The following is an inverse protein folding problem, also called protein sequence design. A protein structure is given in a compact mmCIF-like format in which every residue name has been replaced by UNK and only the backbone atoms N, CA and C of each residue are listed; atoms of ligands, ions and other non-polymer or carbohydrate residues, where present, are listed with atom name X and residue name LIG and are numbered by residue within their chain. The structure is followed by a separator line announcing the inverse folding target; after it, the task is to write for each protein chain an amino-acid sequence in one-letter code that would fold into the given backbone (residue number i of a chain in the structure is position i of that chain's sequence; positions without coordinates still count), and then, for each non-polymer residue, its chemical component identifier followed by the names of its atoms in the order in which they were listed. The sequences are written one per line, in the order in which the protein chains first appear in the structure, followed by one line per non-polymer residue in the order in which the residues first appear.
data_IF_196959453420
#
_entry.id   IF_196959453420
#
_cell.length_a   1.000
_cell.length_b   1.000
_cell.length_c   1.000
_cell.angle_alpha   90.00
_cell.angle_beta   90.00
_cell.angle_gamma   90.00
#
_symmetry.space_group_name_H-M   'P 1'
#
loop_
_entity.id
_entity.type
_entity.pdbx_description
1 polymer ?
#
# COMPACT_ATOMS: atom_id res chain seq x y z
N UNK A 1 33.27 42.31 -44.84
CA UNK A 1 33.64 40.57 -44.11
C UNK A 1 32.81 40.86 -42.89
N UNK A 2 31.31 40.86 -43.13
CA UNK A 2 30.63 40.43 -41.85
C UNK A 2 30.41 39.07 -41.78
N UNK A 3 30.86 38.31 -40.23
CA UNK A 3 30.58 37.34 -39.93
C UNK A 3 29.25 37.43 -38.99
N UNK A 4 28.55 36.44 -39.46
CA UNK A 4 26.96 36.35 -39.06
C UNK A 4 27.08 34.95 -37.99
N UNK A 5 27.10 35.11 -36.65
CA UNK A 5 26.89 34.51 -35.57
C UNK A 5 25.37 34.16 -35.58
N UNK A 6 25.43 32.90 -36.12
CA UNK A 6 24.09 32.23 -35.93
C UNK A 6 24.06 31.41 -34.97
N UNK A 7 23.04 32.28 -34.00
CA UNK A 7 22.13 32.13 -32.77
C UNK A 7 21.64 30.54 -33.07
N UNK A 8 22.40 29.49 -32.41
CA UNK A 8 21.59 27.59 -32.06
C UNK A 8 20.71 28.01 -31.07
N UNK A 9 19.20 27.96 -31.86
CA UNK A 9 17.83 28.55 -31.56
C UNK A 9 17.74 26.81 -30.55
N UNK A 10 18.11 26.36 -29.33
CA UNK A 10 17.48 25.74 -28.60
C UNK A 10 15.93 25.28 -28.46
N UNK A 11 15.39 24.85 -29.20
CA UNK A 11 14.54 24.45 -28.82
C UNK A 11 14.16 23.08 -27.51
N UNK A 12 13.71 24.10 -26.30
CA UNK A 12 13.62 23.33 -24.99
C UNK A 12 12.40 22.56 -25.64
N UNK A 13 12.27 21.62 -25.61
CA UNK A 13 10.99 20.44 -25.47
C UNK A 13 10.70 20.78 -23.72
N UNK A 14 8.96 21.58 -23.98
CA UNK A 14 8.31 22.06 -22.77
C UNK A 14 8.64 20.89 -21.98
N UNK A 15 9.43 20.56 -20.42
CA UNK A 15 8.89 19.31 -19.96
C UNK A 15 7.55 19.01 -19.64
N UNK A 16 7.30 17.19 -20.44
CA UNK A 16 6.21 17.02 -19.94
C UNK A 16 5.35 17.26 -18.74
N UNK A 17 4.84 18.50 -18.33
CA UNK A 17 4.05 18.08 -17.06
C UNK A 17 3.07 17.31 -16.61
N UNK A 18 3.82 16.84 -15.34
CA UNK A 18 3.51 15.92 -14.63
C UNK A 18 1.99 15.80 -14.24
N UNK A 19 0.82 15.86 -14.81
CA UNK A 19 -0.47 16.19 -14.94
C UNK A 19 -1.47 15.10 -13.28
N UNK A 20 -0.48 13.92 -13.11
CA UNK A 20 -0.81 13.63 -11.72
C UNK A 20 -0.65 13.72 -10.72
N UNK A 21 0.31 14.67 -10.37
CA UNK A 21 0.70 15.61 -9.34
C UNK A 21 0.09 16.06 -9.13
N UNK A 22 -0.67 17.14 -10.05
CA UNK A 22 -1.42 18.21 -10.32
C UNK A 22 -2.73 17.97 -9.51
N UNK A 23 -3.12 16.62 -9.55
CA UNK A 23 -4.55 15.90 -8.95
C UNK A 23 -4.86 17.28 -7.84
N UNK A 24 -6.07 17.62 -7.33
CA UNK A 24 -6.17 17.54 -5.72
C UNK A 24 -6.41 16.17 -5.42
N UNK A 25 -6.02 16.84 -3.66
CA UNK A 25 -5.95 14.94 -2.61
C UNK A 25 -7.41 14.46 -2.85
N UNK A 26 -8.44 15.09 -3.01
CA UNK A 26 -9.83 14.23 -3.13
C UNK A 26 -10.12 13.45 -3.99
N UNK A 27 -9.60 13.86 -5.07
CA UNK A 27 -9.58 12.89 -6.42
C UNK A 27 -8.91 11.66 -6.42
N UNK A 28 -6.90 12.11 -5.49
CA UNK A 28 -6.29 10.79 -5.84
C UNK A 28 -6.99 10.17 -4.51
N UNK A 29 -7.89 10.51 -3.52
CA UNK A 29 -8.30 9.81 -2.58
C UNK A 29 -9.23 8.83 -3.04
N UNK A 30 -10.15 9.28 -4.22
CA UNK A 30 -11.30 8.68 -4.96
C UNK A 30 -10.42 7.78 -5.74
N UNK A 31 -9.07 7.52 -6.87
CA UNK A 31 -8.31 7.02 -7.08
C UNK A 31 -8.38 5.60 -6.42
N UNK A 32 -7.59 6.45 -5.31
CA UNK A 32 -7.14 5.30 -4.60
C UNK A 32 -7.85 4.32 -3.72
N UNK A 33 -9.25 4.70 -3.46
CA UNK A 33 -10.37 3.90 -2.93
C UNK A 33 -11.04 3.25 -3.95
N UNK A 34 -10.60 3.47 -4.74
CA UNK A 34 -11.44 1.94 -6.22
C UNK A 34 -10.22 1.11 -6.51
N UNK A 35 -8.93 1.34 -5.56
CA UNK A 35 -8.09 0.80 -6.18
C UNK A 35 -8.01 -0.85 -4.86
N UNK A 36 -7.35 -2.14 -5.68
CA UNK A 36 -7.06 -3.23 -4.52
C UNK A 36 -5.87 -2.34 -3.72
N UNK A 37 -5.98 -2.91 -2.27
CA UNK A 37 -4.72 -2.32 -1.55
C UNK A 37 -3.22 -2.42 -1.65
N UNK A 38 -2.98 -3.49 -2.43
CA UNK A 38 -1.50 -3.46 -2.95
C UNK A 38 -1.80 -2.55 -4.17
N UNK A 39 -2.54 -2.30 -5.15
CA UNK A 39 -2.40 -1.36 -5.85
C UNK A 39 -1.91 -0.20 -5.74
N UNK A 40 -2.90 0.26 -4.11
CA UNK A 40 -3.13 1.43 -3.93
C UNK A 40 -1.76 2.03 -3.10
N UNK A 41 -1.14 1.09 -2.60
CA UNK A 41 0.52 1.13 -1.78
C UNK A 41 1.58 1.13 -2.88
N UNK A 42 1.18 0.28 -4.50
CA UNK A 42 2.24 0.58 -5.60
C UNK A 42 1.99 2.22 -6.22
N UNK A 43 0.93 2.86 -6.22
CA UNK A 43 1.12 3.87 -5.94
C UNK A 43 1.60 5.05 -5.08
N UNK A 44 1.98 4.78 -4.21
CA UNK A 44 2.91 5.91 -3.29
C UNK A 44 4.13 6.00 -3.26
N UNK A 45 4.73 5.65 -4.65
CA UNK A 45 5.87 5.92 -5.69
C UNK A 45 5.95 6.79 -6.48
N UNK A 46 4.43 7.24 -6.79
CA UNK A 46 4.02 8.40 -7.68
C UNK A 46 4.81 9.59 -6.80
N UNK A 47 4.45 9.73 -6.03
CA UNK A 47 5.02 11.00 -5.24
C UNK A 47 4.69 10.96 -3.65
N UNK A 48 5.21 11.61 -3.15
CA UNK A 48 4.77 11.93 -1.52
C UNK A 48 3.62 11.98 -1.33
N UNK A 49 2.60 12.67 -2.11
CA UNK A 49 1.02 13.19 -1.65
C UNK A 49 0.54 11.74 -1.85
N UNK A 50 1.00 10.82 -3.03
CA UNK A 50 0.61 9.28 -3.01
C UNK A 50 0.80 8.47 -1.73
N UNK A 51 1.80 8.54 -1.35
CA UNK A 51 2.16 8.15 0.08
C UNK A 51 1.63 8.36 1.40
N UNK A 52 1.40 9.75 1.48
CA UNK A 52 0.23 9.90 2.49
C UNK A 52 -1.15 9.86 2.57
N UNK A 53 -1.30 9.93 1.04
CA UNK A 53 -2.91 9.55 1.00
C UNK A 53 -3.36 8.05 0.98
N UNK A 54 -2.56 7.01 0.69
CA UNK A 54 -3.23 6.08 0.71
C UNK A 54 -3.40 5.03 2.38
N UNK A 55 -2.54 5.61 3.26
CA UNK A 55 -2.71 5.57 4.75
C UNK A 55 -4.13 6.21 4.90
N UNK A 56 -4.53 7.12 4.20
CA UNK A 56 -5.69 7.71 4.91
C UNK A 56 -6.92 6.77 4.06
N UNK A 57 -6.75 6.14 3.37
CA UNK A 57 -7.71 5.28 2.79
C UNK A 57 -8.20 3.64 3.40
N UNK A 58 -8.19 3.77 4.25
CA UNK A 58 -9.54 3.13 5.05
C UNK A 58 -9.57 1.74 5.01
N UNK A 59 -9.61 1.29 3.80
CA UNK A 59 -9.52 -0.17 3.87
C UNK A 59 -8.52 -1.34 3.69
N UNK A 60 -7.86 -2.20 4.36
CA UNK A 60 -6.83 -3.31 4.06
C UNK A 60 -7.47 -4.32 4.30
N UNK A 61 -7.04 -5.15 3.32
CA UNK A 61 -7.08 -6.58 2.54
C UNK A 61 -5.59 -7.15 2.65
N UNK A 62 -5.56 -8.13 3.44
CA UNK A 62 -4.09 -8.40 3.71
C UNK A 62 -4.14 -10.05 3.47
N UNK A 63 -3.26 -10.98 2.94
CA UNK A 63 -3.29 -12.25 2.38
C UNK A 63 -1.82 -12.55 3.10
N UNK A 64 -1.23 -13.61 3.59
CA UNK A 64 -0.12 -13.86 4.15
C UNK A 64 0.82 -14.83 3.49
N UNK A 65 -0.17 -15.38 2.43
CA UNK A 65 0.42 -15.93 1.19
C UNK A 65 1.12 -15.46 0.32
N UNK A 66 0.21 -14.28 -0.21
CA UNK A 66 1.24 -13.29 -0.70
C UNK A 66 2.55 -12.43 -0.55
N UNK A 67 3.02 -12.51 0.69
CA UNK A 67 4.30 -12.02 1.09
C UNK A 67 5.59 -13.48 1.10
N UNK A 68 6.80 -13.32 0.38
CA UNK A 68 7.36 -14.31 0.50
C UNK A 68 7.94 -14.91 1.88
N UNK A 69 7.26 -14.17 3.04
CA UNK A 69 7.33 -14.82 4.72
C UNK A 69 5.82 -14.25 5.56
N UNK A 70 6.39 -15.38 6.63
CA UNK A 70 5.59 -14.95 7.76
C UNK A 70 6.29 -13.34 8.47
N UNK A 71 7.43 -13.37 7.91
CA UNK A 71 8.11 -12.28 8.86
C UNK A 71 7.89 -10.83 7.82
N UNK A 72 7.90 -11.05 6.79
CA UNK A 72 7.91 -9.90 5.89
C UNK A 72 6.12 -9.47 6.00
N UNK A 73 5.25 -10.16 6.18
CA UNK A 73 4.00 -10.11 6.01
C UNK A 73 3.69 -9.24 7.27
N UNK A 74 4.53 -9.33 8.68
CA UNK A 74 4.39 -8.97 10.14
C UNK A 74 4.80 -7.49 10.02
N UNK A 75 6.16 -7.96 9.39
CA UNK A 75 7.00 -6.48 9.74
C UNK A 75 6.08 -5.37 8.59
N UNK A 76 5.42 -5.99 7.81
CA UNK A 76 4.69 -4.57 6.49
C UNK A 76 2.61 -4.14 7.60
N UNK A 77 2.62 -5.42 7.98
CA UNK A 77 1.54 -5.00 9.64
C UNK A 77 1.54 -4.68 10.28
N UNK A 78 2.68 -4.37 11.10
CA UNK A 78 2.78 -3.41 11.79
C UNK A 78 3.53 -1.77 11.73
N UNK A 79 3.85 -2.14 10.47
CA UNK A 79 4.60 -0.65 10.15
C UNK A 79 3.52 0.09 9.68
N UNK A 80 2.47 -0.69 8.99
CA UNK A 80 1.12 -0.12 8.43
C UNK A 80 0.05 0.36 9.37
N UNK A 81 -0.23 -0.56 10.27
CA UNK A 81 -1.12 -0.40 11.74
C UNK A 81 -0.86 0.38 12.24
N UNK A 82 0.83 0.54 12.57
CA UNK A 82 1.12 2.59 13.47
C UNK A 82 0.97 3.47 13.20
N UNK A 83 0.51 3.47 11.32
CA UNK A 83 0.32 4.73 10.67
C UNK A 83 -0.73 5.07 9.74
N UNK A 84 -1.87 4.03 10.16
CA UNK A 84 -3.01 4.11 9.39
C UNK A 84 -4.42 4.43 10.08
N UNK A 85 -5.11 4.83 9.40
CA UNK A 85 -6.41 5.06 10.07
C UNK A 85 -7.65 4.71 9.58
N UNK A 86 -7.61 3.35 9.59
CA UNK A 86 -8.29 2.53 9.07
C UNK A 86 -9.31 2.13 9.57
N UNK A 87 -10.79 2.08 8.32
CA UNK A 87 -12.44 2.03 8.77
C UNK A 87 -12.74 0.67 8.58
N UNK A 88 -11.81 -0.19 7.41
CA UNK A 88 -12.14 -2.12 7.62
C UNK A 88 -10.31 -2.29 7.58
N UNK A 89 -10.60 -3.59 7.97
CA UNK A 89 -9.36 -4.46 7.83
C UNK A 89 -9.84 -6.01 7.52
N UNK A 90 -9.03 -6.77 6.64
CA UNK A 90 -9.36 -8.02 6.20
C UNK A 90 -8.04 -8.60 6.62
N UNK A 91 -8.15 -9.64 7.02
CA UNK A 91 -7.02 -10.72 7.25
C UNK A 91 -7.11 -12.22 6.62
N UNK A 92 -6.42 -12.52 6.19
CA UNK A 92 -6.09 -14.16 5.75
C UNK A 92 -5.16 -13.95 6.23
N UNK A 93 -4.87 -15.00 7.49
CA UNK A 93 -3.53 -15.67 7.59
C UNK A 93 -3.36 -17.14 7.12
N UNK A 94 -2.56 -17.65 6.52
CA UNK A 94 -2.38 -19.11 6.40
C UNK A 94 -1.01 -19.35 7.53
N UNK A 95 -1.87 -19.82 8.31
CA UNK A 95 -0.15 -20.31 9.51
C UNK A 95 0.36 -21.64 9.29
N UNK A 96 1.34 -21.70 9.55
CA UNK A 96 2.49 -22.56 9.52
C UNK A 96 2.91 -23.37 10.98
N UNK A 97 3.24 -24.47 10.92
CA UNK A 97 3.52 -25.23 12.11
C UNK A 97 4.36 -24.14 12.78
N UNK A 98 5.75 -23.54 12.62
CA UNK A 98 6.17 -22.45 13.13
C UNK A 98 6.23 -21.24 13.00
N UNK A 99 4.79 -20.49 12.64
CA UNK A 99 4.85 -19.22 12.91
C UNK A 99 4.21 -18.57 13.84
N UNK A 100 4.93 -17.16 14.52
CA UNK A 100 4.51 -17.05 15.95
C UNK A 100 3.09 -16.10 15.34
N UNK A 101 2.17 -15.93 16.69
CA UNK A 101 0.96 -15.45 16.38
C UNK A 101 1.28 -13.52 16.46
N UNK A 102 1.93 -13.21 15.57
CA UNK A 102 2.06 -11.13 15.44
C UNK A 102 0.48 -10.43 15.68
N UNK A 103 -0.28 -12.02 15.17
CA UNK A 103 -2.12 -10.92 15.05
C UNK A 103 -2.45 -10.65 16.13
N UNK A 104 -2.58 -11.17 17.08
CA UNK A 104 -2.94 -10.99 18.24
C UNK A 104 -2.73 -9.39 19.06
N UNK A 105 -2.08 -9.16 18.51
CA UNK A 105 -1.26 -7.37 19.05
C UNK A 105 -2.52 -6.92 17.84
N UNK A 106 -2.27 -7.04 16.79
CA UNK A 106 -3.02 -6.61 15.30
C UNK A 106 -4.41 -6.59 15.73
N UNK A 107 -5.25 -7.24 16.09
CA UNK A 107 -6.61 -7.70 16.66
C UNK A 107 -6.81 -6.51 17.76
N UNK A 108 -6.07 -6.48 18.65
CA UNK A 108 -6.02 -5.49 19.98
C UNK A 108 -6.11 -3.96 19.35
N UNK A 109 -4.96 -3.87 18.91
CA UNK A 109 -4.61 -2.49 18.33
C UNK A 109 -5.94 -1.72 17.25
N UNK A 110 -6.15 -2.76 16.56
CA UNK A 110 -7.63 -2.65 15.83
C UNK A 110 -8.46 -2.08 16.93
N UNK A 111 -8.69 -3.40 17.51
CA UNK A 111 -10.07 -3.28 18.63
C UNK A 111 -10.36 -2.21 19.48
N UNK A 112 -8.91 -1.45 19.61
CA UNK A 112 -9.22 -0.35 20.46
C UNK A 112 -9.14 1.01 19.69
N UNK A 113 -9.64 0.98 18.44
CA UNK A 113 -9.58 1.93 17.52
C UNK A 113 -11.28 1.57 16.75
N UNK A 114 -12.25 2.68 16.62
CA UNK A 114 -13.22 2.58 16.51
C UNK A 114 -13.55 1.92 15.18
N UNK A 115 -13.04 1.06 14.73
CA UNK A 115 -12.95 0.49 13.85
C UNK A 115 -14.46 -0.34 13.09
N UNK A 116 -14.71 0.18 11.99
CA UNK A 116 -16.37 -0.47 11.62
C UNK A 116 -16.50 -1.49 10.69
N UNK A 117 -15.13 -2.60 10.44
CA UNK A 117 -15.01 -3.37 9.98
C UNK A 117 -14.06 -4.21 9.91
N UNK A 118 -13.80 -5.65 10.72
CA UNK A 118 -12.93 -6.21 10.99
C UNK A 118 -13.46 -8.00 10.47
N UNK A 119 -12.58 -7.91 9.35
CA UNK A 119 -12.35 -9.60 8.91
C UNK A 119 -11.50 -10.52 9.07
N UNK A 120 -11.31 -11.54 9.70
CA UNK A 120 -10.15 -12.18 10.09
C UNK A 120 -10.48 -13.58 9.25
N UNK A 121 -9.85 -14.09 8.66
CA UNK A 121 -9.96 -15.79 8.25
C UNK A 121 -8.51 -16.27 8.64
N UNK A 122 -8.78 -18.05 8.82
CA UNK A 122 -7.66 -18.39 9.80
C UNK A 122 -7.43 -19.56 8.48
N UNK A 123 -6.67 -19.93 8.13
CA UNK A 123 -6.11 -20.96 7.13
C UNK A 123 -5.51 -22.10 7.93
N UNK A 124 -5.34 -23.11 8.41
CA UNK A 124 -4.63 -24.43 8.55
C UNK A 124 -3.81 -25.19 7.55
N UNK A 125 -2.63 -25.38 7.28
CA UNK A 125 -2.06 -26.18 6.17
C UNK A 125 -1.31 -27.27 6.85
N UNK A 126 -2.02 -28.32 6.45
CA UNK A 126 -1.51 -29.67 7.19
C UNK A 126 -0.95 -30.67 6.13
N UNK A 127 0.34 -30.06 6.31
CA UNK A 127 1.05 -31.15 5.74
C UNK A 127 0.77 -32.84 5.67
N UNK A 128 -0.35 -33.36 5.25
CA UNK A 128 -0.25 -34.77 4.98
C UNK A 128 1.21 -34.96 3.98
N UNK A 129 2.46 -35.55 4.62
CA UNK A 129 3.50 -36.27 4.08
C UNK A 129 2.86 -37.79 3.20
N UNK A 130 2.77 -37.61 1.76
CA UNK A 130 2.68 -38.81 0.98
C UNK A 130 3.56 -39.49 1.41
N UNK A 131 3.47 -41.08 2.13
CA UNK A 131 4.59 -41.71 2.47
C UNK A 131 4.99 -42.52 1.19
#
# INVERSE_FOLDING_TARGET
MEESKAKRMCYERPAREDMISKLPDPLMSQILFYLPTKEAVKTSVLSHRWETLWLLVSELDLNSSEFPDYNAFSGFGDRFLEKSCLRKLKLKILKRKNDKSCVTWWVDFVARRKLKHLDVEYLYVSRKRLK
#
